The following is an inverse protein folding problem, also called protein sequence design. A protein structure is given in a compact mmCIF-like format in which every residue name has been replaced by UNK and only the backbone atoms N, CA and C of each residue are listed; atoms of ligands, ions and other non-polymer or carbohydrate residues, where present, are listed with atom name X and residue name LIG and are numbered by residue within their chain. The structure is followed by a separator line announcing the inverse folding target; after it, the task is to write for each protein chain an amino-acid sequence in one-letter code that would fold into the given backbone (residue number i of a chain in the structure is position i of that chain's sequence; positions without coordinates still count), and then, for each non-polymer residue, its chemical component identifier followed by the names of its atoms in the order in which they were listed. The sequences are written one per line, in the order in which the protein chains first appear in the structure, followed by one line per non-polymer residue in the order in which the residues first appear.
data_IF_577156608080
#
_entry.id   IF_577156608080
#
_cell.length_a   1.000
_cell.length_b   1.000
_cell.length_c   1.000
_cell.angle_alpha   90.00
_cell.angle_beta   90.00
_cell.angle_gamma   90.00
#
_symmetry.space_group_name_H-M   'P 1'
#
loop_
_entity.id
_entity.type
_entity.pdbx_description
1 polymer ?
#
# COMPACT_ATOMS: atom_id res chain seq x y z
N UNK A 1 11.37 14.52 31.09
CA UNK A 1 11.05 15.79 30.38
C UNK A 1 10.25 14.41 29.15
N UNK A 2 9.44 14.18 28.99
CA UNK A 2 7.77 13.78 28.21
C UNK A 2 8.03 14.20 27.46
N UNK A 3 8.51 13.63 26.09
CA UNK A 3 8.50 14.01 24.44
C UNK A 3 7.29 13.97 23.66
N UNK A 4 6.64 14.50 23.29
CA UNK A 4 5.31 14.96 22.53
C UNK A 4 5.45 13.78 21.66
N UNK A 5 3.88 13.10 22.15
CA UNK A 5 3.20 12.60 21.08
C UNK A 5 2.49 13.19 20.08
N UNK A 6 3.37 13.28 18.55
CA UNK A 6 2.99 13.39 17.69
C UNK A 6 1.98 12.91 16.43
N UNK A 7 0.46 12.88 17.73
CA UNK A 7 -0.41 12.37 17.43
C UNK A 7 -1.29 13.45 15.80
N UNK A 8 -0.63 13.48 15.01
CA UNK A 8 -0.57 14.40 14.00
C UNK A 8 -1.32 13.25 12.79
N UNK A 9 -2.83 13.25 12.65
CA UNK A 9 -3.74 12.40 11.29
C UNK A 9 -4.72 11.85 12.02
N UNK A 10 -5.38 11.97 13.08
CA UNK A 10 -6.34 11.55 13.19
C UNK A 10 -7.93 12.03 13.01
N UNK A 11 -8.23 13.42 13.19
CA UNK A 11 -9.00 14.02 13.02
C UNK A 11 -9.93 14.00 11.75
N UNK A 12 -9.20 14.09 10.85
CA UNK A 12 -9.53 13.90 9.62
C UNK A 12 -9.93 12.92 8.51
N UNK A 13 -9.88 11.58 8.77
CA UNK A 13 -9.98 10.73 8.28
C UNK A 13 -11.41 9.70 8.43
N UNK A 14 -11.92 9.69 7.51
CA UNK A 14 -13.22 9.42 7.03
C UNK A 14 -13.27 7.93 7.22
N UNK A 15 -12.44 7.36 7.31
CA UNK A 15 -12.68 5.87 7.16
C UNK A 15 -12.73 5.18 8.78
N UNK A 16 -13.26 4.11 8.46
CA UNK A 16 -13.45 3.61 10.35
C UNK A 16 -12.21 2.82 10.33
N UNK A 17 -11.93 2.65 11.95
CA UNK A 17 -10.25 2.58 12.17
C UNK A 17 -9.60 1.53 11.87
N UNK A 18 -10.28 0.54 11.65
CA UNK A 18 -9.80 -0.78 10.75
C UNK A 18 -9.59 -1.00 9.30
N UNK A 19 -9.99 -0.06 8.77
CA UNK A 19 -10.27 0.22 7.59
C UNK A 19 -8.95 1.54 7.21
N UNK A 20 -8.53 2.20 7.81
CA UNK A 20 -7.92 3.19 7.62
C UNK A 20 -6.43 2.91 6.89
N UNK A 21 -5.85 1.22 6.65
CA UNK A 21 -4.75 0.95 6.37
C UNK A 21 -3.85 0.66 7.41
N UNK A 22 -2.66 0.43 7.59
CA UNK A 22 -1.47 0.08 8.49
C UNK A 22 0.03 0.23 7.50
N UNK A 23 0.69 0.78 8.83
CA UNK A 23 2.22 1.05 8.30
C UNK A 23 3.25 2.15 9.27
N UNK A 24 4.08 2.10 9.16
CA UNK A 24 4.47 2.71 10.08
C UNK A 24 5.85 3.79 9.31
N UNK A 25 5.97 4.99 9.22
CA UNK A 25 7.18 5.32 8.66
C UNK A 25 8.33 5.50 9.46
N UNK A 26 8.71 4.73 10.35
CA UNK A 26 9.67 4.20 11.22
C UNK A 26 10.16 3.46 10.70
N UNK A 27 8.90 2.53 10.09
CA UNK A 27 9.93 1.21 9.14
C UNK A 27 11.09 1.06 8.25
N UNK A 28 11.08 2.76 7.86
CA UNK A 28 11.62 2.81 6.39
C UNK A 28 12.76 4.15 7.19
N UNK A 29 14.18 3.63 6.11
CA UNK A 29 15.18 5.27 6.63
C UNK A 29 14.83 6.48 6.03
N UNK A 30 15.84 7.39 6.06
CA UNK A 30 15.92 8.93 5.45
C UNK A 30 15.75 8.46 4.51
N UNK A 31 16.30 7.98 3.33
CA UNK A 31 15.82 7.73 1.64
C UNK A 31 14.51 7.38 1.48
N UNK A 32 13.59 7.10 3.03
CA UNK A 32 12.57 5.47 2.32
C UNK A 32 12.89 4.25 2.23
N UNK A 33 13.85 3.65 2.06
CA UNK A 33 13.75 2.79 1.80
C UNK A 33 13.50 1.47 3.14
N UNK A 34 12.76 0.46 3.26
CA UNK A 34 12.41 -0.36 4.05
C UNK A 34 13.63 -0.91 4.74
N UNK A 35 13.84 -0.69 6.10
CA UNK A 35 15.15 -1.14 6.88
C UNK A 35 15.36 -2.65 6.99
N UNK A 36 14.39 -3.14 7.24
CA UNK A 36 14.50 -4.92 7.19
C UNK A 36 14.04 -4.98 5.48
N UNK A 37 15.04 -6.26 5.06
CA UNK A 37 15.03 -6.93 4.26
C UNK A 37 13.81 -8.32 3.96
N UNK A 38 13.85 -8.33 5.81
CA UNK A 38 13.08 -9.88 6.00
C UNK A 38 11.63 -9.80 6.65
N UNK A 39 11.00 -9.61 5.63
CA UNK A 39 9.12 -9.47 5.32
C UNK A 39 9.02 -8.89 6.33
N UNK A 40 9.02 -7.74 7.54
CA UNK A 40 8.91 -6.99 8.62
C UNK A 40 8.18 -5.81 7.96
N UNK A 41 9.04 -5.19 6.97
CA UNK A 41 8.03 -4.09 6.32
C UNK A 41 6.91 -4.18 5.32
N UNK A 42 5.84 -4.23 5.73
CA UNK A 42 4.30 -4.31 5.27
C UNK A 42 3.90 -3.23 5.25
N UNK A 43 3.11 -2.57 4.65
CA UNK A 43 1.89 -1.78 4.20
C UNK A 43 0.74 -2.47 3.86
N UNK A 44 -0.07 -2.15 4.65
CA UNK A 44 -1.41 -2.12 4.78
C UNK A 44 -2.93 -1.33 3.81
N UNK A 45 -3.00 -1.42 2.56
CA UNK A 45 -4.02 -0.67 2.01
C UNK A 45 -5.31 0.07 2.73
N UNK A 46 -5.77 1.33 2.34
CA UNK A 46 -6.81 1.48 3.37
C UNK A 46 -8.25 1.41 2.12
N UNK A 47 -9.65 1.91 3.13
CA UNK A 47 -10.52 1.38 2.24
C UNK A 47 -10.88 0.62 1.33
N UNK A 48 -10.73 -0.86 1.94
CA UNK A 48 -10.68 -1.84 1.34
C UNK A 48 -11.65 -2.86 1.63
N UNK A 49 -12.56 -2.06 2.74
CA UNK A 49 -14.29 -2.65 2.87
C UNK A 49 -15.11 -2.79 1.48
N UNK A 50 -15.03 -1.91 1.19
CA UNK A 50 -15.64 -1.96 -0.27
C UNK A 50 -15.69 -3.00 -1.08
N UNK A 51 -14.24 -3.29 -0.71
CA UNK A 51 -13.78 -4.17 -1.95
C UNK A 51 -13.65 -5.87 -2.05
N UNK A 52 -14.92 -6.00 -1.22
CA UNK A 52 -14.35 -7.30 -0.52
C UNK A 52 -14.65 -8.39 -1.68
N UNK A 53 -15.62 -8.63 -2.76
CA UNK A 53 -15.89 -9.30 -3.70
C UNK A 53 -14.88 -8.92 -4.92
N UNK A 54 -13.98 -8.30 -5.19
CA UNK A 54 -13.07 -8.32 -6.25
C UNK A 54 -12.03 -9.00 -5.29
N UNK A 55 -11.50 -8.72 -3.90
CA UNK A 55 -10.49 -9.39 -3.64
C UNK A 55 -10.90 -10.89 -3.10
N UNK A 56 -12.37 -11.51 -3.11
CA UNK A 56 -12.62 -12.95 -2.41
C UNK A 56 -12.34 -13.61 -4.39
N UNK A 57 -12.78 -12.56 -5.38
CA UNK A 57 -13.00 -13.09 -7.11
C UNK A 57 -10.90 -13.19 -7.09
N UNK A 58 -10.11 -12.36 -6.83
CA UNK A 58 -8.98 -12.88 -6.86
C UNK A 58 -8.31 -13.82 -6.39
N UNK A 59 -8.46 -13.59 -4.96
CA UNK A 59 -7.99 -14.97 -4.11
C UNK A 59 -8.84 -16.76 -5.26
N UNK A 60 -9.88 -16.32 -5.61
CA UNK A 60 -10.27 -17.81 -6.31
C UNK A 60 -9.20 -17.97 -7.24
N UNK A 61 -8.48 -17.38 -8.00
CA UNK A 61 -7.83 -17.76 -8.86
C UNK A 61 -6.66 -18.68 -8.36
N UNK A 62 -6.32 -18.54 -7.14
CA UNK A 62 -5.11 -19.20 -6.42
C UNK A 62 -4.22 -19.02 -6.71
N UNK A 63 -3.92 -17.75 -7.46
CA UNK A 63 -2.21 -17.69 -7.16
C UNK A 63 -1.63 -16.76 -6.27
N UNK A 64 -0.35 -17.25 -6.52
CA UNK A 64 0.42 -17.37 -4.55
C UNK A 64 1.29 -15.91 -4.92
N UNK A 65 1.32 -15.52 -5.87
CA UNK A 65 2.00 -14.23 -5.71
C UNK A 65 1.32 -12.85 -6.90
N UNK A 66 0.28 -11.76 -6.23
CA UNK A 66 -0.01 -10.96 -6.83
C UNK A 66 0.60 -9.72 -6.25
N UNK A 67 0.76 -9.01 -7.71
CA UNK A 67 1.62 -7.55 -7.42
C UNK A 67 0.27 -6.38 -7.53
N UNK A 68 0.98 -5.32 -6.91
CA UNK A 68 -0.13 -4.01 -7.34
C UNK A 68 0.82 -3.22 -8.05
N UNK A 69 -0.75 -2.85 -8.49
CA UNK A 69 -0.24 -1.53 -9.95
C UNK A 69 -1.09 -0.47 -8.96
N UNK A 70 -0.30 0.65 -9.12
CA UNK A 70 -0.67 2.14 -8.24
C UNK A 70 -0.25 3.36 -8.94
N UNK A 71 -0.82 3.67 -10.18
CA UNK A 71 -0.26 4.92 -10.77
C UNK A 71 0.58 5.62 -9.79
N UNK A 72 1.53 6.50 -10.64
CA UNK A 72 2.00 7.72 -9.91
C UNK A 72 0.75 8.90 -9.72
N UNK A 73 0.85 9.78 -9.34
CA UNK A 73 0.51 10.96 -9.34
C UNK A 73 1.07 11.77 -9.86
N UNK A 74 -0.26 12.95 -11.05
CA UNK A 74 0.57 13.24 -11.61
C UNK A 74 0.96 15.04 -10.79
N UNK A 75 1.49 15.78 -11.41
CA UNK A 75 1.46 17.40 -10.27
C UNK A 75 0.36 18.13 -9.81
N UNK A 76 -0.78 18.11 -10.69
CA UNK A 76 -2.01 18.91 -10.50
C UNK A 76 -2.55 16.97 -9.20
N UNK A 77 -2.27 15.96 -9.31
CA UNK A 77 -3.25 15.12 -8.31
C UNK A 77 -2.41 15.43 -6.91
N UNK A 78 -0.92 15.72 -7.00
CA UNK A 78 -0.03 16.20 -5.91
C UNK A 78 -0.62 17.45 -5.40
N UNK A 79 -1.26 18.46 -6.06
CA UNK A 79 -1.62 19.70 -5.46
C UNK A 79 -2.72 19.56 -4.81
N UNK A 80 -3.54 18.84 -5.60
CA UNK A 80 -4.77 18.96 -5.07
C UNK A 80 -4.84 17.72 -3.74
N UNK A 81 -3.97 17.07 -3.59
CA UNK A 81 -3.81 15.71 -2.64
C UNK A 81 -4.40 14.74 -2.54
N UNK A 82 -4.75 14.14 -4.09
CA UNK A 82 -5.47 13.45 -4.56
C UNK A 82 -4.91 11.90 -3.72
N UNK A 83 -5.95 11.15 -3.85
CA UNK A 83 -5.91 9.67 -3.03
C UNK A 83 -5.27 8.94 -4.26
N UNK A 84 -3.93 8.11 -3.51
CA UNK A 84 -3.17 7.05 -4.41
C UNK A 84 -4.01 5.53 -4.84
N UNK A 85 -4.85 5.29 -5.96
CA UNK A 85 -5.70 4.05 -6.20
C UNK A 85 -4.75 2.87 -6.16
N UNK A 86 -5.23 2.04 -5.69
CA UNK A 86 -4.74 0.09 -5.79
C UNK A 86 -5.32 -0.36 -6.11
N UNK A 87 -4.85 -1.21 -7.55
CA UNK A 87 -5.11 -2.23 -8.17
C UNK A 87 -3.97 -3.75 -8.08
N UNK A 88 -4.84 -4.72 -8.27
CA UNK A 88 -3.82 -6.08 -8.01
C UNK A 88 -3.79 -6.55 -9.46
N UNK A 89 -2.32 -6.75 -9.63
CA UNK A 89 -2.10 -7.32 -10.80
C UNK A 89 -2.27 -8.87 -10.76
N UNK A 90 -3.36 -9.89 -11.12
CA UNK A 90 -3.12 -11.17 -11.34
C UNK A 90 -3.60 -11.76 -11.98
N UNK A 91 -4.01 -13.41 -12.25
CA UNK A 91 -4.37 -13.75 -13.73
C UNK A 91 -4.09 -13.03 -14.86
N UNK A 92 -2.67 -12.72 -15.51
CA UNK A 92 -2.69 -11.56 -16.43
C UNK A 92 -3.39 -10.74 -16.88
N UNK A 93 -4.08 -10.09 -15.21
CA UNK A 93 -4.77 -9.18 -15.96
C UNK A 93 -4.98 -8.01 -14.51
N UNK A 94 -5.53 -6.54 -14.89
CA UNK A 94 -5.17 -5.67 -13.91
C UNK A 94 -7.17 -6.29 -13.05
N UNK A 95 -7.01 -6.11 -11.79
CA UNK A 95 -7.76 -6.05 -11.19
C UNK A 95 -8.70 -4.62 -11.30
N UNK A 96 -10.09 -4.92 -11.00
CA UNK A 96 -10.57 -3.51 -10.38
C UNK A 96 -10.10 -2.65 -9.33
N UNK A 97 -10.44 -1.69 -8.81
CA UNK A 97 -9.82 -1.11 -7.36
C UNK A 97 -10.57 -1.76 -6.07
N UNK A 98 -9.07 -2.28 -5.27
CA UNK A 98 -9.23 -2.88 -4.56
C UNK A 98 -8.73 -1.96 -3.31
N UNK A 99 -8.58 -0.53 -3.26
CA UNK A 99 -8.50 0.23 -2.02
C UNK A 99 -7.77 1.38 -2.38
N UNK A 100 -6.69 1.89 -1.23
CA UNK A 100 -6.09 3.39 -1.60
C UNK A 100 -4.75 3.17 -0.79
N UNK A 101 -3.68 3.98 -1.30
CA UNK A 101 -2.87 4.11 -0.25
C UNK A 101 -2.97 4.75 1.04
N UNK A 102 -2.52 4.15 2.26
CA UNK A 102 -2.77 4.91 3.27
C UNK A 102 -2.24 6.66 3.21
N UNK A 103 -3.33 7.45 3.81
CA UNK A 103 -2.56 8.79 3.78
C UNK A 103 -1.28 9.16 4.80
N UNK A 104 -0.57 9.62 4.40
CA UNK A 104 0.98 9.95 4.73
C UNK A 104 2.31 8.58 4.25
N UNK A 105 1.57 8.20 3.75
CA UNK A 105 2.60 6.81 3.25
C UNK A 105 2.41 6.82 1.75
N UNK A 106 1.79 7.89 1.21
CA UNK A 106 2.20 8.23 -0.40
C UNK A 106 3.43 8.29 -1.25
N UNK A 107 4.37 9.21 0.09
CA UNK A 107 5.94 9.10 -0.75
C UNK A 107 6.95 8.07 -0.47
N UNK A 108 6.22 6.90 0.38
CA UNK A 108 6.77 5.68 0.87
C UNK A 108 6.86 5.00 -0.67
N UNK A 109 5.12 4.93 -1.03
CA UNK A 109 4.71 4.03 -2.27
C UNK A 109 5.91 4.76 -3.03
N UNK A 110 5.43 6.11 -3.66
CA UNK A 110 6.16 6.66 -4.87
C UNK A 110 7.99 6.81 -4.71
N UNK A 111 8.49 6.53 -3.47
CA UNK A 111 9.93 6.19 -3.54
C UNK A 111 10.28 4.53 -4.27
N UNK A 112 9.66 3.72 -3.73
CA UNK A 112 9.43 2.47 -3.99
C UNK A 112 9.02 1.67 -5.50
N UNK A 113 8.58 2.69 -5.91
CA UNK A 113 8.13 2.46 -7.53
C UNK A 113 9.19 3.15 -8.56
N UNK A 114 9.72 4.11 -8.25
CA UNK A 114 10.66 4.83 -8.61
C UNK A 114 12.10 3.93 -8.49
N UNK A 115 12.50 3.51 -7.26
CA UNK A 115 13.26 2.48 -7.47
C UNK A 115 13.42 1.50 -7.80
N UNK A 116 12.25 0.42 -8.01
CA UNK A 116 11.55 -0.23 -9.17
C UNK A 116 11.84 0.03 -10.41
N UNK A 117 12.14 1.11 -10.71
CA UNK A 117 11.79 1.56 -12.31
C UNK A 117 13.30 1.93 -12.87
N UNK A 118 13.65 2.54 -11.48
CA UNK A 118 15.56 2.85 -11.74
C UNK A 118 16.13 1.74 -11.93
N UNK A 119 15.75 0.42 -11.19
CA UNK A 119 16.34 -1.05 -11.30
C UNK A 119 16.15 -1.81 -12.91
N UNK A 120 15.36 -1.01 -13.44
CA UNK A 120 14.63 -1.72 -14.78
C UNK A 120 13.57 -2.92 -14.35
N UNK A 121 13.41 -2.85 -13.06
CA UNK A 121 11.80 -3.86 -12.83
C UNK A 121 10.36 -2.81 -12.81
N UNK A 122 9.71 -3.87 -12.74
CA UNK A 122 8.08 -3.46 -13.63
C UNK A 122 7.96 -2.67 -11.73
N UNK A 123 7.24 -1.63 -12.38
CA UNK A 123 7.00 -0.84 -11.32
C UNK A 123 5.49 -0.97 -10.66
N UNK A 124 6.03 -2.44 -9.74
CA UNK A 124 5.00 -3.13 -9.30
C UNK A 124 5.40 -3.66 -7.87
N UNK A 125 4.80 -3.24 -7.16
CA UNK A 125 4.76 -3.67 -5.38
C UNK A 125 4.18 -5.07 -5.61
N UNK A 126 5.00 -5.96 -4.81
CA UNK A 126 4.83 -7.49 -4.71
C UNK A 126 3.56 -7.55 -3.24
N UNK A 127 2.36 -8.40 -3.53
CA UNK A 127 1.26 -7.67 -2.83
C UNK A 127 0.49 -9.17 -2.20
N UNK A 128 0.32 -9.06 -1.26
CA UNK A 128 -0.97 -10.38 -0.99
C UNK A 128 -1.87 -9.93 0.28
N UNK A 129 -3.01 -10.78 -0.25
CA UNK A 129 -4.55 -10.80 0.48
C UNK A 129 -4.08 -11.42 1.52
N UNK A 130 -4.45 -11.11 2.91
CA UNK A 130 -4.75 -11.63 4.05
C UNK A 130 -6.07 -11.41 4.85
N UNK A 131 -6.95 -12.64 5.53
CA UNK A 131 -7.99 -11.79 6.30
C UNK A 131 -7.18 -11.66 7.87
N UNK A 132 -8.27 -10.04 7.57
CA UNK A 132 -7.79 -10.00 9.14
C UNK A 132 -9.48 -9.47 9.67
N UNK A 133 -9.77 -9.90 10.96
CA UNK A 133 -10.99 -9.35 11.52
C UNK A 133 -11.93 -9.72 11.06
N UNK A 134 -12.15 -10.42 10.64
CA UNK A 134 -13.34 -11.33 9.33
C UNK A 134 -13.85 -10.62 7.69
N UNK A 135 -12.21 -9.55 7.14
CA UNK A 135 -12.65 -9.09 6.14
C UNK A 135 -11.16 -9.58 5.22
N UNK A 136 -11.27 -9.60 4.04
CA UNK A 136 -10.43 -9.51 3.06
C UNK A 136 -9.59 -8.40 3.71
N UNK A 137 -8.24 -7.87 3.31
CA UNK A 137 -7.30 -7.07 3.05
C UNK A 137 -6.16 -7.15 2.37
N UNK A 138 -5.77 -6.07 1.77
CA UNK A 138 -4.29 -6.13 0.75
C UNK A 138 -3.09 -5.54 1.55
N UNK A 139 -2.12 -6.31 1.86
CA UNK A 139 -0.45 -6.04 1.96
C UNK A 139 0.40 -6.05 1.42
N UNK A 140 1.06 -5.08 1.06
CA UNK A 140 2.18 -4.59 0.10
C UNK A 140 3.31 -4.82 1.04
N UNK A 141 4.31 -5.83 0.35
CA UNK A 141 5.10 -6.42 0.89
C UNK A 141 6.38 -5.26 0.30
N UNK A 142 6.45 -4.20 1.28
CA UNK A 142 7.43 -3.28 0.50
C UNK A 142 8.93 -3.65 1.32
N UNK A 143 9.61 -4.24 1.62
CA UNK A 143 10.50 -4.84 1.92
C UNK A 143 11.21 -5.31 0.48
N UNK A 144 10.17 -6.18 -0.35
CA UNK A 144 10.68 -6.50 -1.68
C UNK A 144 11.02 -5.54 -2.20
N UNK A 145 10.57 -4.17 -2.33
CA UNK A 145 11.33 -2.83 -2.67
C UNK A 145 12.61 -2.46 -2.55
N UNK A 146 12.93 -3.07 -2.00
CA UNK A 146 14.47 -2.19 -1.23
C UNK A 146 15.59 -2.31 -2.25
N UNK A 147 15.82 -3.48 -2.72
CA UNK A 147 17.17 -3.46 -4.21
C UNK A 147 17.67 -4.38 -4.05
#
# INVERSE_FOLDING_TARGET
MKLFSHRRGDAGNPLPANDRGSGKLDDYDYELLPKSRRGETLLGIADSLPHQEELARILSFGEEEVTAIIPRRSAEEERTDAPMPVRLFANQRPSDLVGYVPRGLENVVDAALARLSEAGKQPRVPARIVKAKGALRVQLLMHETRG
#
